data_IF_216336881661
#
_entry.id   IF_216336881661
#
_cell.length_a   1.000
_cell.length_b   1.000
_cell.length_c   1.000
_cell.angle_alpha   90.00
_cell.angle_beta   90.00
_cell.angle_gamma   90.00
#
_symmetry.space_group_name_H-M   'P 1'
#
loop_
_entity.id
_entity.type
_entity.pdbx_description
1 polymer ?
#
# COMPACT_ATOMS: atom_id res chain seq x y z
N UNK A 1 17.80 25.81 -26.57
CA UNK A 1 16.45 24.68 -26.66
C UNK A 1 15.98 24.75 -25.41
N UNK A 2 14.38 24.67 -25.39
CA UNK A 2 14.10 23.72 -24.40
C UNK A 2 14.33 22.20 -24.21
N UNK A 3 14.93 22.37 -22.58
CA UNK A 3 14.48 21.12 -22.42
C UNK A 3 13.18 20.49 -22.70
N UNK A 4 12.93 19.23 -23.84
CA UNK A 4 11.72 18.62 -23.74
C UNK A 4 10.93 17.96 -22.01
N UNK A 5 10.05 19.30 -22.15
CA UNK A 5 9.43 18.64 -20.54
C UNK A 5 9.38 17.57 -20.42
N UNK A 6 9.18 17.07 -19.51
CA UNK A 6 9.17 15.62 -18.63
C UNK A 6 7.75 15.16 -17.74
N UNK A 7 7.71 14.14 -18.00
CA UNK A 7 7.04 13.51 -17.07
C UNK A 7 7.44 13.15 -15.52
N UNK A 8 7.19 13.46 -14.56
CA UNK A 8 7.55 12.94 -13.00
C UNK A 8 6.68 11.77 -12.32
N UNK A 9 7.59 10.74 -12.21
CA UNK A 9 6.58 9.91 -11.73
C UNK A 9 7.14 10.06 -9.82
N UNK A 10 6.08 9.90 -9.27
CA UNK A 10 6.85 9.83 -7.99
C UNK A 10 6.13 8.26 -7.39
N UNK A 11 6.79 8.11 -6.68
CA UNK A 11 6.58 6.38 -5.85
C UNK A 11 7.18 6.33 -4.64
N UNK A 12 6.35 5.71 -3.98
CA UNK A 12 6.89 5.60 -2.31
C UNK A 12 6.76 4.03 -1.94
N UNK A 13 5.94 3.27 -2.68
CA UNK A 13 6.43 1.79 -2.81
C UNK A 13 6.50 0.78 -3.98
N UNK A 14 6.71 -0.14 -3.73
CA UNK A 14 6.63 -0.77 -5.31
C UNK A 14 5.47 -1.03 -5.58
N UNK A 15 4.18 -1.50 -5.25
CA UNK A 15 3.28 -1.54 -5.71
C UNK A 15 3.07 -0.55 -6.75
N UNK A 16 3.53 0.99 -6.37
CA UNK A 16 3.54 1.85 -7.21
C UNK A 16 4.51 2.40 -8.09
N UNK A 17 5.22 1.92 -7.90
CA UNK A 17 6.27 1.61 -8.86
C UNK A 17 6.14 -0.09 -9.76
N UNK A 18 5.08 -0.31 -9.75
CA UNK A 18 4.44 -1.99 -10.28
C UNK A 18 3.59 -0.78 -11.40
N UNK A 19 3.08 -0.02 -10.72
CA UNK A 19 1.69 0.94 -11.65
C UNK A 19 2.75 1.64 -12.60
N UNK A 20 3.76 2.29 -12.32
CA UNK A 20 3.97 3.41 -13.11
C UNK A 20 4.88 2.49 -13.85
N UNK A 21 5.70 1.19 -13.87
CA UNK A 21 6.59 0.35 -15.30
C UNK A 21 5.18 0.31 -16.38
N UNK A 22 4.46 -0.50 -15.91
CA UNK A 22 2.85 -0.68 -16.35
C UNK A 22 2.16 0.38 -17.67
N UNK A 23 2.38 1.84 -17.04
CA UNK A 23 1.56 2.92 -17.59
C UNK A 23 2.76 3.35 -18.32
N UNK A 24 3.93 2.92 -18.09
CA UNK A 24 5.63 3.51 -19.11
C UNK A 24 5.01 2.78 -20.33
N UNK A 25 4.87 1.48 -19.85
CA UNK A 25 5.05 0.59 -21.55
C UNK A 25 3.91 1.56 -22.58
N UNK A 26 2.86 2.54 -22.10
CA UNK A 26 2.07 2.84 -23.36
C UNK A 26 2.61 4.56 -23.74
N UNK A 27 3.18 4.87 -23.37
CA UNK A 27 3.50 6.22 -23.65
C UNK A 27 5.42 6.19 -24.48
N UNK A 28 5.32 7.46 -24.98
CA UNK A 28 6.56 7.36 -25.62
C UNK A 28 7.55 9.26 -25.07
N UNK A 29 6.81 9.51 -24.31
CA UNK A 29 7.65 10.57 -23.38
C UNK A 29 8.52 10.60 -22.39
N UNK A 30 9.37 11.72 -22.49
CA UNK A 30 10.52 11.64 -21.76
C UNK A 30 9.88 11.31 -19.87
N UNK A 31 10.44 10.54 -19.33
CA UNK A 31 10.23 10.33 -18.02
C UNK A 31 11.43 10.49 -17.21
N UNK A 32 10.97 10.77 -15.80
CA UNK A 32 11.62 10.36 -14.51
C UNK A 32 10.95 10.22 -13.31
N UNK A 33 11.78 9.47 -12.42
CA UNK A 33 10.94 8.85 -11.57
C UNK A 33 11.60 9.61 -10.10
N UNK A 34 10.77 9.74 -9.00
CA UNK A 34 11.43 10.28 -7.94
C UNK A 34 10.74 9.33 -6.73
N UNK A 35 11.77 8.61 -6.30
CA UNK A 35 11.64 7.82 -4.93
C UNK A 35 11.13 8.96 -3.65
N UNK A 36 10.57 8.24 -2.75
CA UNK A 36 10.24 8.83 -1.22
C UNK A 36 10.33 8.19 0.00
N UNK A 37 10.76 9.04 0.89
CA UNK A 37 11.10 8.03 2.20
C UNK A 37 11.35 6.59 1.60
N UNK A 38 13.02 6.65 1.23
CA UNK A 38 13.89 5.81 0.69
C UNK A 38 14.46 5.19 1.82
N UNK A 39 14.30 3.63 1.86
CA UNK A 39 15.20 2.74 2.59
C UNK A 39 16.76 2.16 2.17
N UNK A 40 17.43 3.18 2.49
CA UNK A 40 18.80 3.28 1.98
C UNK A 40 19.42 1.48 1.02
N UNK A 41 19.15 0.52 1.84
CA UNK A 41 20.05 -0.71 1.74
C UNK A 41 18.87 -1.52 0.31
N UNK A 42 17.76 -1.37 0.65
CA UNK A 42 16.39 -2.39 -0.45
C UNK A 42 16.60 -1.46 -1.81
N UNK A 43 16.54 -0.41 -1.85
CA UNK A 43 16.20 0.44 -2.90
C UNK A 43 17.08 0.97 -3.67
N UNK A 44 18.64 0.80 -2.72
CA UNK A 44 19.84 1.20 -3.55
C UNK A 44 19.75 -0.01 -4.88
N UNK A 45 19.68 -1.67 -4.33
CA UNK A 45 19.66 -2.39 -5.18
C UNK A 45 18.93 -2.61 -6.47
N UNK A 46 17.71 -2.25 -6.22
CA UNK A 46 16.79 -1.68 -6.92
C UNK A 46 16.22 -0.66 -7.84
N UNK A 47 16.97 0.36 -7.72
CA UNK A 47 17.82 1.71 -8.60
C UNK A 47 18.55 1.65 -9.48
N UNK A 48 19.47 0.34 -9.02
CA UNK A 48 20.75 -0.04 -10.65
C UNK A 48 20.14 -1.00 -11.33
N UNK A 49 18.97 -1.65 -10.75
CA UNK A 49 18.02 -2.77 -11.69
C UNK A 49 17.60 -1.69 -12.75
N UNK A 50 16.71 -0.77 -12.00
CA UNK A 50 16.04 0.32 -13.18
C UNK A 50 16.84 1.23 -13.87
N UNK A 51 17.98 1.60 -13.37
CA UNK A 51 18.96 2.03 -14.60
C UNK A 51 19.49 1.34 -15.56
N UNK A 52 19.93 -0.19 -15.31
CA UNK A 52 20.41 -1.26 -16.01
C UNK A 52 19.45 -1.33 -17.23
N UNK A 53 18.03 -0.93 -16.83
CA UNK A 53 17.26 -1.22 -17.77
C UNK A 53 16.55 0.01 -19.05
N UNK A 54 17.02 1.16 -18.47
CA UNK A 54 17.55 2.41 -18.99
C UNK A 54 15.56 2.90 -19.22
N UNK A 55 15.15 2.66 -18.73
CA UNK A 55 13.48 3.12 -18.49
C UNK A 55 13.02 4.63 -17.83
N UNK A 56 13.63 5.12 -17.24
CA UNK A 56 13.81 6.50 -16.91
C UNK A 56 14.78 7.15 -17.09
N UNK A 57 14.66 8.40 -17.71
CA UNK A 57 15.63 9.43 -18.19
C UNK A 57 16.73 10.18 -17.21
N UNK A 58 15.97 10.14 -15.48
CA UNK A 58 16.79 10.33 -14.27
C UNK A 58 15.92 10.02 -13.12
N UNK A 59 16.71 9.36 -11.98
CA UNK A 59 16.16 8.33 -11.12
C UNK A 59 16.45 9.39 -10.02
N UNK A 60 15.87 9.83 -8.96
CA UNK A 60 16.09 10.79 -7.90
C UNK A 60 15.35 9.79 -6.82
N UNK A 61 16.02 10.50 -5.51
CA UNK A 61 15.32 10.11 -4.24
C UNK A 61 15.16 11.25 -3.49
N UNK A 62 14.08 11.27 -2.81
CA UNK A 62 13.52 12.11 -1.91
C UNK A 62 13.63 11.59 -0.05
N UNK A 63 14.89 11.95 0.53
CA UNK A 63 14.48 12.00 1.93
C UNK A 63 14.17 12.88 3.19
N UNK A 64 13.13 12.08 3.18
CA UNK A 64 12.55 13.27 4.69
C UNK A 64 13.93 13.32 5.66
N UNK A 65 13.91 14.59 6.39
CA UNK A 65 14.63 14.83 7.89
C UNK A 65 16.11 13.77 7.92
N UNK A 66 16.59 14.19 6.54
CA UNK A 66 17.82 13.35 6.74
C UNK A 66 18.72 13.74 7.76
N UNK A 67 19.51 13.33 8.72
CA UNK A 67 20.45 13.74 9.61
C UNK A 67 21.43 13.88 8.74
N UNK A 68 22.11 15.31 8.85
CA UNK A 68 23.19 15.49 8.53
C UNK A 68 24.42 16.46 9.88
N UNK A 69 25.16 15.59 9.89
CA UNK A 69 26.54 16.48 10.15
C UNK A 69 26.62 17.82 10.38
N UNK A 70 26.34 18.19 11.32
CA UNK A 70 26.83 19.71 11.22
C UNK A 70 28.50 20.06 11.66
N UNK A 71 29.51 20.44 10.68
CA UNK A 71 31.06 20.06 10.79
C UNK A 71 31.21 21.55 11.43
N UNK A 72 30.11 22.33 12.08
CA UNK A 72 30.77 23.71 12.68
C UNK A 72 30.22 23.41 14.06
N UNK A 73 29.51 22.31 14.65
CA UNK A 73 28.96 22.85 15.96
C UNK A 73 28.72 21.20 16.60
N UNK A 74 29.15 19.96 16.06
CA UNK A 74 28.93 18.60 16.48
C UNK A 74 27.34 18.64 16.58
N UNK A 75 26.61 19.13 15.79
CA UNK A 75 24.94 18.67 16.08
C UNK A 75 24.42 18.58 15.01
N UNK A 76 23.27 17.04 15.10
CA UNK A 76 22.88 16.49 14.36
C UNK A 76 21.58 17.36 13.58
N UNK A 77 21.69 18.08 12.24
CA UNK A 77 20.82 18.36 11.64
C UNK A 77 19.77 17.73 10.87
N UNK A 78 18.48 17.84 10.79
CA UNK A 78 17.26 17.06 10.15
C UNK A 78 17.13 18.21 8.64
N UNK A 79 17.71 17.86 7.81
CA UNK A 79 16.82 18.61 6.22
C UNK A 79 16.25 17.35 5.02
N UNK A 80 15.78 17.90 4.46
CA UNK A 80 15.72 17.20 3.44
C UNK A 80 16.45 17.18 2.51
N UNK A 81 16.89 15.93 1.78
CA UNK A 81 17.76 15.87 0.84
C UNK A 81 17.52 15.34 -0.36
N UNK A 82 17.20 15.62 -1.31
CA UNK A 82 17.33 15.18 -2.98
C UNK A 82 18.42 14.68 -3.52
N UNK A 83 18.89 13.38 -3.47
CA UNK A 83 19.65 12.79 -4.36
C UNK A 83 19.67 12.82 -5.86
N UNK A 84 20.33 12.74 -6.94
CA UNK A 84 20.56 11.75 -8.13
C UNK A 84 21.55 10.48 -7.87
N UNK A 85 20.78 9.88 -8.61
CA UNK A 85 21.43 8.29 -8.70
C UNK A 85 22.16 7.83 -9.86
N UNK A 86 22.79 8.93 -10.90
CA UNK A 86 23.49 8.58 -12.03
C UNK A 86 23.96 10.33 -13.03
N UNK A 87 23.13 11.27 -12.47
CA UNK A 87 22.89 12.39 -13.56
C UNK A 87 23.21 13.56 -12.64
N UNK A 88 23.95 14.75 -13.06
CA UNK A 88 24.65 15.69 -12.58
C UNK A 88 23.33 17.01 -12.61
N UNK A 89 22.70 16.64 -13.07
CA UNK A 89 21.14 17.42 -13.36
C UNK A 89 20.73 17.76 -11.54
N UNK A 90 20.63 18.37 -11.21
CA UNK A 90 20.10 18.94 -9.85
C UNK A 90 18.56 18.76 -9.95
N UNK A 91 17.97 18.34 -9.29
CA UNK A 91 16.37 18.07 -8.96
C UNK A 91 15.87 19.56 -8.83
N UNK A 92 15.21 20.06 -9.96
CA UNK A 92 14.18 20.75 -10.26
C UNK A 92 12.59 20.43 -10.67
N UNK A 93 11.91 20.80 -9.63
CA UNK A 93 10.41 20.88 -9.89
C UNK A 93 9.76 21.09 -11.27
N UNK A 94 10.40 22.61 -11.83
CA UNK A 94 10.04 23.04 -13.12
C UNK A 94 10.33 22.87 -14.34
N UNK A 95 10.66 21.69 -14.42
CA UNK A 95 11.18 20.81 -15.86
C UNK A 95 9.92 20.15 -15.94
N UNK A 96 9.24 19.62 -15.31
CA UNK A 96 8.16 18.59 -15.56
C UNK A 96 7.21 19.64 -16.33
N UNK A 97 6.40 18.98 -17.41
CA UNK A 97 4.74 19.31 -17.81
C UNK A 97 4.09 18.26 -16.64
N UNK A 98 4.10 17.61 -16.31
CA UNK A 98 3.12 17.02 -15.81
C UNK A 98 4.00 16.02 -14.63
N UNK A 99 3.49 16.07 -13.54
CA UNK A 99 3.16 15.39 -12.10
C UNK A 99 2.80 13.92 -11.85
N UNK A 100 2.92 12.82 -11.96
CA UNK A 100 1.90 11.33 -11.22
C UNK A 100 2.56 11.55 -10.04
N UNK A 101 1.64 11.54 -8.62
CA UNK A 101 1.75 12.08 -7.36
C UNK A 101 0.91 11.41 -6.30
N UNK A 102 0.89 10.64 -5.50
CA UNK A 102 -0.48 10.86 -4.48
C UNK A 102 0.39 11.31 -2.68
N UNK A 103 1.89 11.51 -2.81
CA UNK A 103 2.45 11.75 -2.07
C UNK A 103 2.72 13.15 -1.43
N UNK A 104 1.81 13.02 -0.08
CA UNK A 104 1.69 14.24 0.15
C UNK A 104 2.71 15.02 0.61
N UNK A 105 4.35 14.40 0.85
CA UNK A 105 4.79 15.04 1.35
C UNK A 105 5.61 15.77 0.27
N UNK A 106 5.92 15.65 -0.65
CA UNK A 106 6.00 16.28 -2.28
C UNK A 106 4.96 17.50 -2.53
N UNK A 107 3.43 17.10 -1.83
CA UNK A 107 2.48 17.81 -2.51
C UNK A 107 2.71 19.02 -2.23
N UNK A 108 2.88 18.94 -0.64
CA UNK A 108 3.42 19.64 0.11
C UNK A 108 4.24 20.62 0.16
N UNK A 109 5.49 20.10 -0.12
CA UNK A 109 6.77 20.73 -0.42
C UNK A 109 6.77 21.28 -1.41
N UNK A 110 6.37 21.75 -2.31
CA UNK A 110 6.08 21.92 -3.78
C UNK A 110 4.91 22.48 -4.36
N UNK A 111 3.87 22.62 -3.33
CA UNK A 111 2.57 23.13 -3.35
C UNK A 111 3.06 24.61 -4.14
N UNK A 112 3.65 25.87 -3.47
CA UNK A 112 3.60 27.08 -4.14
C UNK A 112 4.38 26.46 -5.85
N UNK A 113 5.11 26.20 -5.99
CA UNK A 113 5.89 25.95 -7.21
C UNK A 113 4.72 25.48 -8.30
N UNK A 114 4.41 24.64 -7.84
CA UNK A 114 3.26 24.00 -8.33
C UNK A 114 2.11 24.68 -8.81
N UNK A 115 1.45 25.86 -8.10
CA UNK A 115 0.40 26.42 -8.24
C UNK A 115 0.44 28.05 -8.81
N UNK A 116 1.75 28.27 -9.12
CA UNK A 116 2.89 29.25 -9.55
C UNK A 116 3.43 28.79 -11.15
N UNK A 117 3.26 27.44 -11.64
CA UNK A 117 3.43 27.03 -12.83
C UNK A 117 2.61 26.12 -13.40
N UNK A 118 2.47 25.85 -15.29
CA UNK A 118 1.98 25.35 -15.55
C UNK A 118 1.90 24.10 -15.47
N UNK A 119 2.31 23.52 -14.71
CA UNK A 119 2.36 21.74 -14.62
C UNK A 119 1.66 21.03 -13.94
N UNK A 120 0.62 20.44 -14.89
CA UNK A 120 -0.52 18.89 -14.69
C UNK A 120 -0.04 18.15 -13.31
N UNK A 121 -0.55 18.23 -12.20
CA UNK A 121 -0.61 17.08 -11.46
C UNK A 121 -1.86 15.96 -11.91
N UNK A 122 -0.98 15.01 -11.36
CA UNK A 122 -2.38 13.95 -11.71
C UNK A 122 -2.27 12.50 -10.21
N UNK A 123 -3.08 12.60 -9.90
CA UNK A 123 -3.23 12.03 -8.81
C UNK A 123 -2.90 10.36 -9.51
N UNK A 124 -2.68 9.54 -8.41
CA UNK A 124 -3.04 7.94 -8.68
C UNK A 124 -2.37 6.80 -7.64
N UNK A 125 -2.86 5.67 -8.36
CA UNK A 125 -3.59 4.41 -7.28
C UNK A 125 -2.21 4.52 -6.39
N UNK A 126 -2.12 4.67 -5.49
CA UNK A 126 -0.90 3.96 -4.09
C UNK A 126 -1.65 2.86 -3.11
N UNK A 127 -2.49 2.18 -3.54
CA UNK A 127 -3.41 1.71 -2.52
C UNK A 127 -4.48 2.11 -1.74
N UNK A 128 -5.02 1.50 -1.36
CA UNK A 128 -6.34 1.72 -0.51
C UNK A 128 -6.86 3.36 -0.34
N UNK A 129 -5.88 4.17 0.12
CA UNK A 129 -6.23 5.44 0.27
C UNK A 129 -6.30 5.99 -0.56
N UNK A 130 -6.02 6.15 -2.18
CA UNK A 130 -6.14 6.69 -3.04
C UNK A 130 -7.97 6.82 -3.23
N UNK A 131 -8.51 5.74 -2.62
CA UNK A 131 -10.16 5.86 -2.78
C UNK A 131 -10.95 6.43 -1.71
N UNK A 132 -10.23 7.30 -0.80
CA UNK A 132 -10.75 7.94 0.45
C UNK A 132 -11.18 8.98 0.11
N UNK A 133 -12.07 9.87 0.65
CA UNK A 133 -12.63 11.07 0.24
C UNK A 133 -11.50 11.74 1.14
N UNK A 134 -11.39 11.58 2.48
CA UNK A 134 -10.61 12.84 3.15
C UNK A 134 -8.78 12.43 2.43
N UNK A 135 -8.75 11.33 1.84
CA UNK A 135 -6.99 11.53 1.45
C UNK A 135 -7.28 12.12 0.22
N UNK A 136 -7.80 11.93 -0.60
CA UNK A 136 -8.11 12.68 -1.82
C UNK A 136 -8.18 14.15 -1.76
N UNK A 137 -8.70 14.62 -0.35
CA UNK A 137 -9.11 16.09 0.10
C UNK A 137 -8.02 16.68 0.19
N UNK A 138 -7.40 15.95 1.41
CA UNK A 138 -5.90 16.21 1.69
C UNK A 138 -4.56 16.49 0.76
N UNK A 139 -4.92 15.57 0.00
CA UNK A 139 -3.94 16.14 -1.71
C UNK A 139 -4.17 16.99 -2.40
N UNK A 140 -5.48 17.53 -2.23
CA UNK A 140 -6.14 18.40 -2.84
C UNK A 140 -6.21 20.16 -2.42
N UNK A 141 -5.55 20.00 -0.69
CA UNK A 141 -5.81 21.03 -0.31
C UNK A 141 -4.11 21.60 -0.63
N UNK A 142 -3.27 21.19 -0.91
CA UNK A 142 -2.12 21.64 -1.14
C UNK A 142 -1.97 21.73 -3.01
N UNK A 143 -2.57 20.99 -3.95
CA UNK A 143 -2.89 21.49 -5.10
C UNK A 143 -4.48 21.71 -5.67
N UNK A 144 -4.69 21.71 -6.93
CA UNK A 144 -5.93 21.93 -7.39
C UNK A 144 -5.95 20.63 -8.42
N UNK A 145 -6.07 19.76 -8.19
CA UNK A 145 -6.18 18.45 -8.65
C UNK A 145 -7.36 17.76 -9.27
N UNK A 146 -7.82 17.45 -10.77
CA UNK A 146 -9.03 17.05 -11.09
C UNK A 146 -8.91 15.94 -11.00
N UNK A 147 -7.41 15.06 -12.08
CA UNK A 147 -7.21 14.16 -12.71
C UNK A 147 -7.25 13.18 -11.76
N UNK A 148 -8.14 12.02 -11.86
CA UNK A 148 -7.15 10.81 -10.57
C UNK A 148 -7.18 9.44 -10.96
N UNK A 149 -6.09 8.37 -11.66
CA UNK A 149 -6.17 7.37 -12.19
C UNK A 149 -6.15 6.50 -11.24
N UNK A 150 -7.34 5.49 -10.98
CA UNK A 150 -7.47 4.03 -9.91
C UNK A 150 -7.45 3.31 -10.93
N UNK A 151 -6.86 1.60 -10.51
CA UNK A 151 -7.49 0.34 -11.05
C UNK A 151 -9.01 0.25 -10.77
N UNK A 152 -9.43 0.79 -9.99
CA UNK A 152 -11.37 0.44 -10.26
C UNK A 152 -11.82 1.11 -9.48
N UNK A 153 -12.20 2.57 -10.79
CA UNK A 153 -12.87 3.75 -10.43
C UNK A 153 -13.85 3.57 -9.46
N UNK A 154 -14.69 2.63 -9.43
CA UNK A 154 -15.76 2.61 -8.90
C UNK A 154 -15.92 2.29 -7.55
N UNK A 155 -14.84 1.73 -6.53
CA UNK A 155 -14.34 1.61 -5.49
C UNK A 155 -15.09 3.08 -4.74
N UNK A 156 -14.09 4.69 -5.28
CA UNK A 156 -14.12 5.53 -5.07
C UNK A 156 -15.27 6.03 -4.22
N UNK A 157 -14.95 6.88 -3.06
CA UNK A 157 -16.01 7.54 -2.49
C UNK A 157 -16.53 8.87 -3.18
N UNK A 158 -15.77 9.57 -3.74
CA UNK A 158 -15.54 11.02 -4.64
C UNK A 158 -16.23 10.58 -5.64
N UNK A 159 -16.69 10.21 -6.43
CA UNK A 159 -16.72 9.93 -7.99
C UNK A 159 -17.11 10.93 -8.57
N UNK A 160 -18.09 11.67 -8.12
CA UNK A 160 -18.88 12.82 -8.95
C UNK A 160 -18.13 14.25 -8.48
N UNK A 161 -16.79 14.58 -7.99
CA UNK A 161 -15.57 15.64 -7.44
C UNK A 161 -15.15 15.95 -8.50
N UNK A 162 -14.50 14.32 -9.16
CA UNK A 162 -13.30 14.71 -9.92
C UNK A 162 -13.32 13.68 -11.05
N UNK A 163 -12.37 14.16 -12.03
CA UNK A 163 -12.39 13.07 -13.22
C UNK A 163 -11.66 11.84 -13.26
N UNK A 164 -12.39 10.31 -13.74
CA UNK A 164 -11.78 9.88 -12.50
C UNK A 164 -10.98 8.72 -13.95
N UNK A 165 -9.73 8.31 -14.08
CA UNK A 165 -9.20 7.58 -15.33
C UNK A 165 -8.94 5.85 -14.78
N UNK A 166 -9.46 5.31 -15.66
CA UNK A 166 -8.80 3.90 -15.29
C UNK A 166 -7.54 3.50 -15.94
N UNK A 167 -6.86 2.69 -14.76
CA UNK A 167 -5.53 2.04 -15.72
C UNK A 167 -5.53 0.64 -15.39
N UNK A 168 -5.64 0.35 -16.74
CA UNK A 168 -5.70 -1.42 -16.91
C UNK A 168 -4.77 -2.34 -16.01
N UNK A 169 -5.78 -3.18 -15.96
CA UNK A 169 -5.33 -4.48 -15.38
C UNK A 169 -3.96 -4.82 -15.86
N UNK A 170 -3.15 -5.38 -14.64
CA UNK A 170 -1.80 -6.06 -15.18
C UNK A 170 -2.37 -7.62 -15.78
N UNK A 171 -1.74 -8.02 -16.74
CA UNK A 171 -2.26 -9.75 -17.17
C UNK A 171 -0.69 -10.34 -16.90
N UNK A 172 -0.91 -11.80 -16.37
CA UNK A 172 0.24 -12.81 -16.31
C UNK A 172 0.33 -13.38 -17.36
N UNK A 173 -0.21 -12.78 -19.05
CA UNK A 173 0.10 -13.30 -19.96
C UNK A 173 1.33 -11.95 -20.97
N UNK A 174 1.60 -10.91 -19.95
CA UNK A 174 2.20 -9.56 -20.86
C UNK A 174 3.57 -10.60 -20.05
N UNK A 175 4.21 -11.16 -20.69
CA UNK A 175 5.52 -12.11 -20.49
C UNK A 175 6.43 -10.75 -20.29
N UNK A 176 6.55 -10.06 -21.34
CA UNK A 176 7.76 -8.98 -21.22
C UNK A 176 7.55 -7.92 -19.66
N UNK A 177 6.68 -7.49 -19.88
CA UNK A 177 6.12 -6.50 -18.44
C UNK A 177 6.49 -8.06 -16.82
N UNK A 178 6.35 -8.87 -16.95
CA UNK A 178 6.81 -9.80 -15.80
C UNK A 178 7.95 -10.09 -15.67
N UNK A 179 8.99 -10.18 -17.15
CA UNK A 179 10.18 -10.23 -17.03
C UNK A 179 10.89 -9.24 -16.17
N UNK A 180 10.74 -7.86 -16.50
CA UNK A 180 10.84 -6.68 -16.24
C UNK A 180 10.40 -6.71 -15.18
N UNK A 181 9.37 -6.74 -14.13
CA UNK A 181 8.97 -6.59 -13.14
C UNK A 181 10.21 -8.19 -12.07
N UNK A 182 10.13 -9.04 -12.39
CA UNK A 182 11.32 -10.12 -11.89
C UNK A 182 12.32 -9.52 -11.79
N UNK A 183 13.32 -8.79 -13.30
CA UNK A 183 14.13 -8.24 -12.83
C UNK A 183 14.51 -7.45 -11.91
N UNK A 184 13.66 -6.02 -12.02
CA UNK A 184 13.87 -5.25 -11.15
C UNK A 184 13.37 -5.44 -9.42
N UNK A 185 12.26 -6.08 -9.14
CA UNK A 185 12.32 -6.62 -7.54
C UNK A 185 13.21 -8.22 -7.59
N UNK A 186 13.92 -8.64 -8.51
CA UNK A 186 14.38 -9.46 -8.46
C UNK A 186 13.91 -10.70 -7.62
N UNK A 187 12.80 -11.10 -8.23
CA UNK A 187 11.86 -12.07 -7.80
C UNK A 187 12.65 -12.91 -8.23
N UNK A 188 12.23 -14.37 -6.75
CA UNK A 188 12.89 -15.57 -6.36
C UNK A 188 11.46 -16.02 -5.98
N UNK A 189 11.61 -17.98 -6.76
CA UNK A 189 10.22 -18.28 -6.52
C UNK A 189 10.62 -18.79 -5.34
N UNK A 190 9.98 -18.20 -4.07
CA UNK A 190 9.94 -18.94 -2.51
C UNK A 190 9.02 -19.78 -2.20
N UNK A 191 8.10 -19.97 -2.79
CA UNK A 191 6.35 -20.51 -2.69
C UNK A 191 6.44 -21.22 -3.79
N UNK A 192 6.04 -22.71 -3.62
CA UNK A 192 5.83 -23.63 -4.32
C UNK A 192 4.73 -24.31 -3.46
N UNK A 193 2.82 -23.42 -3.94
CA UNK A 193 2.16 -24.53 -4.27
C UNK A 193 1.77 -25.60 -4.25
N UNK A 194 1.43 -26.49 -3.60
CA UNK A 194 0.93 -27.81 -4.25
C UNK A 194 -0.45 -27.62 -4.58
N UNK A 195 -0.76 -26.96 -5.59
CA UNK A 195 -2.09 -27.16 -6.09
C UNK A 195 -2.79 -26.00 -5.50
N UNK A 196 -2.75 -25.79 -3.72
CA UNK A 196 -3.80 -24.80 -3.39
C UNK A 196 -2.57 -23.99 -2.15
N UNK A 197 -2.50 -22.83 -2.09
CA UNK A 197 -1.51 -21.51 -1.05
C UNK A 197 -2.40 -21.22 -0.16
N UNK A 198 -2.70 -21.08 1.54
CA UNK A 198 -3.38 -20.61 2.16
C UNK A 198 -2.72 -19.73 3.09
N UNK A 199 -2.71 -18.08 2.87
CA UNK A 199 -1.87 -17.37 3.21
C UNK A 199 -2.84 -16.31 4.24
N UNK A 200 -2.08 -15.90 5.61
CA UNK A 200 -2.64 -14.79 6.00
C UNK A 200 -1.81 -13.44 6.53
N UNK A 201 -1.95 -12.70 5.21
CA UNK A 201 -1.39 -11.16 5.83
C UNK A 201 -1.62 -10.63 7.41
N UNK A 202 -0.23 -10.43 8.36
CA UNK A 202 -0.64 -9.60 9.21
C UNK A 202 -0.41 -7.56 8.64
N UNK A 203 -1.36 -7.39 10.07
CA UNK A 203 -1.05 -5.51 9.73
C UNK A 203 -0.17 -5.78 11.41
N UNK A 204 0.41 -4.23 11.05
CA UNK A 204 0.97 -4.14 12.53
C UNK A 204 0.78 -3.03 13.08
N UNK A 205 0.30 -4.05 14.56
CA UNK A 205 -0.81 -3.25 15.50
C UNK A 205 0.92 -3.63 16.68
N UNK A 206 0.78 -2.10 17.72
CA UNK A 206 1.09 -2.45 18.64
C UNK A 206 0.49 -3.10 20.08
N UNK A 207 1.04 -4.46 20.13
CA UNK A 207 0.79 -5.05 21.24
C UNK A 207 0.20 -5.12 22.26
N UNK A 208 0.52 -3.73 23.27
CA UNK A 208 0.96 -3.17 24.43
C UNK A 208 0.85 -1.93 24.78
N UNK A 209 -0.01 -1.81 25.50
CA UNK A 209 -0.84 -0.81 26.11
C UNK A 209 0.03 0.21 27.06
N UNK A 210 0.13 1.70 26.45
CA UNK A 210 0.77 2.53 27.22
C UNK A 210 0.37 1.91 29.11
N UNK A 211 1.77 2.78 29.75
CA UNK A 211 1.26 2.83 31.33
C UNK A 211 -0.26 3.65 31.74
N UNK A 212 -0.42 4.84 30.89
CA UNK A 212 -1.23 5.34 31.18
C UNK A 212 -2.40 4.58 30.66
N UNK A 213 -2.70 4.17 29.70
CA UNK A 213 -3.98 2.99 29.28
C UNK A 213 -4.10 1.89 30.20
N UNK A 214 -3.11 1.29 30.82
CA UNK A 214 -3.52 0.22 31.66
C UNK A 214 -3.94 0.97 32.93
N UNK A 215 -3.53 1.99 33.37
CA UNK A 215 -4.09 2.49 34.75
C UNK A 215 -5.63 2.97 34.12
N UNK A 216 -5.65 3.27 33.32
CA UNK A 216 -7.13 3.88 32.98
C UNK A 216 -8.13 3.15 32.50
N UNK A 217 -7.76 2.07 32.67
CA UNK A 217 -8.64 0.47 32.07
C UNK A 217 -9.22 -0.01 33.90
N UNK A 218 -8.65 0.42 34.34
CA UNK A 218 -8.88 -0.03 35.87
C UNK A 218 -10.00 1.12 36.29
N UNK A 219 -9.74 2.12 35.71
CA UNK A 219 -10.97 3.30 36.09
C UNK A 219 -12.40 3.70 34.99
N UNK A 220 -13.55 3.00 35.13
CA UNK A 220 -14.11 3.27 33.83
C UNK A 220 -14.60 4.81 33.76
N UNK A 221 -14.65 5.48 34.75
CA UNK A 221 -14.64 7.20 34.30
C UNK A 221 -13.42 7.63 33.43
N UNK A 222 -12.26 7.03 33.18
CA UNK A 222 -11.01 7.45 32.01
C UNK A 222 -10.90 6.56 31.44
N UNK A 223 -11.85 5.47 30.73
CA UNK A 223 -11.59 4.44 29.88
C UNK A 223 -11.33 5.10 28.26
N UNK A 224 -12.66 6.39 28.71
CA UNK A 224 -12.67 6.60 27.15
C UNK A 224 -11.21 7.52 26.45
N UNK A 225 -10.76 7.90 27.78
CA UNK A 225 -9.58 8.55 26.97
C UNK A 225 -8.10 8.00 26.45
N UNK A 226 -8.19 6.76 26.16
CA UNK A 226 -7.30 5.65 25.56
C UNK A 226 -7.78 4.52 24.96
N UNK A 227 -9.07 4.97 24.28
CA UNK A 227 -10.49 4.13 23.50
C UNK A 227 -9.26 3.55 22.47
N UNK A 228 -8.85 4.34 21.21
CA UNK A 228 -7.67 3.88 20.73
C UNK A 228 -6.92 2.91 21.03
N UNK A 229 -6.20 3.34 21.96
CA UNK A 229 -4.77 1.96 22.61
C UNK A 229 -5.86 0.79 22.53
N UNK A 230 -6.88 1.00 23.08
CA UNK A 230 -7.70 -0.56 23.29
C UNK A 230 -8.38 -1.29 22.39
N UNK A 231 -8.61 -0.42 21.45
CA UNK A 231 -9.12 -0.64 20.23
C UNK A 231 -7.94 -1.42 19.12
N UNK A 232 -6.74 -0.99 19.56
CA UNK A 232 -5.94 -1.27 18.29
C UNK A 232 -4.88 -2.45 19.51
N UNK A 233 -5.17 -2.72 20.78
CA UNK A 233 -4.59 -3.79 21.30
C UNK A 233 -5.21 -5.00 21.32
N UNK A 234 -6.70 -4.74 21.27
CA UNK A 234 -7.59 -6.17 21.07
C UNK A 234 -7.70 -5.91 19.61
N UNK A 235 -7.83 -5.42 18.64
CA UNK A 235 -7.57 -5.77 17.38
C UNK A 235 -6.48 -6.87 17.11
N UNK A 236 -5.40 -6.30 17.25
CA UNK A 236 -4.28 -7.03 17.56
C UNK A 236 -4.42 -8.48 17.88
N UNK A 237 -4.94 -9.17 19.04
CA UNK A 237 -5.38 -10.21 19.99
C UNK A 237 -6.41 -11.09 19.22
N UNK A 238 -7.24 -10.35 18.37
CA UNK A 238 -8.37 -10.75 17.20
C UNK A 238 -7.40 -11.27 16.01
N UNK A 239 -6.42 -10.65 15.94
CA UNK A 239 -5.10 -10.61 14.68
C UNK A 239 -4.91 -12.60 15.09
N UNK A 240 -4.12 -12.54 15.82
CA UNK A 240 -3.61 -13.85 16.33
C UNK A 240 -4.68 -14.83 16.75
N UNK A 241 -5.85 -14.56 17.65
CA UNK A 241 -6.49 -15.48 17.67
C UNK A 241 -7.44 -16.06 16.15
N UNK A 242 -7.37 -15.27 15.17
CA UNK A 242 -7.76 -15.76 13.81
C UNK A 242 -6.99 -16.60 13.11
N UNK A 243 -5.51 -16.41 13.41
CA UNK A 243 -4.17 -16.62 12.65
C UNK A 243 -4.11 -18.42 13.16
N UNK A 244 -4.59 -18.62 15.20
CA UNK A 244 -4.73 -19.92 15.50
C UNK A 244 -5.82 -20.76 15.11
N UNK A 245 -7.13 -20.00 15.30
CA UNK A 245 -8.29 -20.87 14.68
C UNK A 245 -8.20 -21.55 13.61
N UNK A 246 -7.68 -20.83 12.23
CA UNK A 246 -7.21 -21.24 11.19
C UNK A 246 -6.51 -22.47 11.05
N UNK A 247 -5.31 -22.37 11.50
CA UNK A 247 -4.39 -23.07 12.06
C UNK A 247 -4.38 -24.18 12.29
N UNK A 248 -5.72 -24.46 13.22
CA UNK A 248 -6.28 -25.61 13.86
C UNK A 248 -6.49 -26.28 13.23
N UNK A 249 -7.14 -25.88 12.02
CA UNK A 249 -7.96 -26.74 10.33
C UNK A 249 -7.04 -26.98 9.86
N UNK A 250 -6.11 -25.58 9.46
CA UNK A 250 -5.37 -25.82 8.13
C UNK A 250 -3.76 -25.50 8.67
N UNK A 251 -2.81 -26.41 9.22
CA UNK A 251 -1.56 -26.58 9.82
C UNK A 251 -0.57 -25.49 9.12
N UNK A 252 -0.78 -25.83 7.67
CA UNK A 252 0.07 -25.50 6.54
C UNK A 252 -0.15 -23.66 6.31
N UNK A 253 -1.15 -22.89 7.31
CA UNK A 253 -1.22 -21.40 7.09
C UNK A 253 -0.37 -20.87 7.11
N UNK A 254 0.25 -20.14 6.05
CA UNK A 254 1.09 -19.28 5.80
C UNK A 254 0.70 -18.10 6.75
N UNK A 255 1.84 -17.29 7.17
CA UNK A 255 1.76 -15.65 7.68
C UNK A 255 2.90 -14.85 7.30
N UNK A 256 2.40 -13.95 6.57
CA UNK A 256 3.30 -13.23 5.71
C UNK A 256 3.28 -11.49 7.07
N UNK A 257 4.26 -11.26 7.49
CA UNK A 257 4.33 -9.94 8.19
C UNK A 257 4.61 -9.21 7.19
N UNK A 258 3.71 -7.99 8.26
CA UNK A 258 3.96 -6.34 7.36
C UNK A 258 5.35 -5.86 7.81
N UNK A 259 6.20 -5.26 7.02
CA UNK A 259 7.33 -5.05 6.68
C UNK A 259 8.28 -4.34 8.17
N UNK A 260 7.10 -3.55 9.13
CA UNK A 260 7.43 -2.99 10.65
C UNK A 260 7.18 -3.71 11.75
N UNK A 261 6.22 -4.70 11.49
CA UNK A 261 6.43 -5.99 13.00
C UNK A 261 7.98 -6.27 12.57
N UNK A 262 8.16 -6.91 14.22
CA UNK A 262 9.15 -7.28 14.78
C UNK A 262 9.15 -9.20 14.99
N UNK A 263 10.44 -9.35 14.41
CA UNK A 263 10.35 -10.78 14.09
C UNK A 263 9.83 -11.78 14.64
N UNK A 264 8.57 -12.26 13.80
CA UNK A 264 7.80 -12.89 14.50
C UNK A 264 7.74 -14.74 13.80
N UNK A 265 7.85 -15.94 14.72
CA UNK A 265 8.22 -16.80 14.25
C UNK A 265 7.00 -17.41 13.31
N UNK A 266 7.21 -18.37 12.47
CA UNK A 266 6.69 -19.10 11.82
C UNK A 266 6.20 -18.42 10.62
N UNK A 267 6.97 -17.08 10.04
CA UNK A 267 6.73 -16.14 9.02
C UNK A 267 7.06 -16.57 7.21
N UNK A 268 6.45 -16.17 6.39
CA UNK A 268 7.23 -16.09 5.64
C UNK A 268 7.65 -15.03 4.62
N UNK A 269 9.12 -14.91 4.27
CA UNK A 269 9.62 -14.09 3.96
C UNK A 269 9.48 -14.07 2.47
N UNK A 270 8.96 -13.00 2.12
CA UNK A 270 8.70 -12.59 0.40
C UNK A 270 8.78 -10.92 0.40
N UNK A 271 9.76 -10.71 -0.22
CA UNK A 271 10.90 -8.72 -0.76
C UNK A 271 10.50 -8.64 -1.83
N UNK A 272 9.34 -9.17 -2.36
CA UNK A 272 8.66 -8.43 -3.25
C UNK A 272 7.28 -7.97 -3.30
N UNK A 273 6.58 -7.79 -4.18
CA UNK A 273 5.17 -7.20 -4.43
C UNK A 273 4.52 -8.33 -4.41
N UNK A 274 3.51 -8.63 -3.73
CA UNK A 274 2.54 -10.03 -3.63
C UNK A 274 1.92 -10.22 -5.09
N UNK A 275 1.26 -9.13 -5.77
CA UNK A 275 1.39 -8.88 -6.87
C UNK A 275 2.05 -9.87 -8.28
N UNK A 276 3.10 -9.62 -7.48
CA UNK A 276 4.32 -10.08 -8.44
C UNK A 276 4.24 -11.75 -8.54
N UNK A 277 4.04 -12.23 -7.52
CA UNK A 277 4.18 -13.65 -6.86
C UNK A 277 2.91 -14.18 -7.80
N UNK A 278 1.86 -13.61 -7.60
CA UNK A 278 0.39 -13.79 -8.42
C UNK A 278 0.60 -13.61 -9.71
N UNK A 279 1.32 -12.94 -10.68
CA UNK A 279 1.42 -12.98 -11.99
C UNK A 279 2.13 -14.00 -12.11
N UNK A 280 3.17 -14.14 -11.92
CA UNK A 280 4.34 -15.80 -12.04
C UNK A 280 3.74 -17.29 -11.43
N UNK A 281 2.27 -17.00 -10.77
CA UNK A 281 2.18 -18.52 -10.58
C UNK A 281 0.49 -18.42 -10.77
N UNK A 282 0.04 -18.02 -12.09
CA UNK A 282 -1.49 -17.59 -12.03
C UNK A 282 -2.26 -18.71 -11.99
N UNK A 283 -1.49 -20.09 -12.30
CA UNK A 283 -2.34 -21.44 -12.49
C UNK A 283 -2.50 -21.68 -10.70
N UNK A 284 -2.19 -20.98 -9.79
CA UNK A 284 -1.66 -20.95 -8.23
C UNK A 284 -3.48 -20.96 -7.69
N UNK A 285 -3.59 -21.40 -7.20
CA UNK A 285 -5.04 -21.52 -6.13
C UNK A 285 -4.79 -20.84 -5.11
N UNK A 286 -4.99 -19.53 -4.37
CA UNK A 286 -4.75 -18.73 -3.45
C UNK A 286 -6.10 -18.60 -2.83
N UNK A 287 -6.19 -18.79 -1.11
CA UNK A 287 -7.21 -18.22 -0.01
C UNK A 287 -5.80 -17.19 0.56
N UNK A 288 -6.33 -15.93 0.41
CA UNK A 288 -5.64 -14.93 1.64
C UNK A 288 -6.50 -14.21 2.36
N UNK A 289 -6.19 -13.69 3.86
CA UNK A 289 -7.00 -13.86 4.94
C UNK A 289 -6.46 -12.37 5.49
N UNK A 290 -7.06 -11.58 6.12
CA UNK A 290 -6.27 -10.40 6.51
C UNK A 290 -7.74 -9.79 7.49
N UNK A 291 -7.46 -8.77 8.41
CA UNK A 291 -7.83 -7.69 9.05
C UNK A 291 -8.77 -6.88 7.72
N UNK A 292 -7.64 -6.44 7.44
CA UNK A 292 -8.06 -5.10 6.16
C UNK A 292 -6.63 -4.96 5.60
N UNK A 293 -5.90 -5.61 4.72
CA UNK A 293 -4.66 -5.32 4.09
C UNK A 293 -5.14 -5.25 2.85
N UNK A 294 -4.64 -4.20 1.94
CA UNK A 294 -4.82 -3.91 0.54
C UNK A 294 -4.75 -5.04 -0.79
N UNK A 295 -3.64 -6.16 0.01
CA UNK A 295 -3.87 -7.31 -0.98
C UNK A 295 -5.13 -8.22 -1.10
N UNK A 296 -5.68 -7.70 -0.58
CA UNK A 296 -7.27 -9.11 -0.23
C UNK A 296 -7.98 -8.28 -1.62
N UNK A 297 -7.65 -7.08 -2.24
CA UNK A 297 -8.32 -6.07 -3.01
C UNK A 297 -7.38 -6.48 -4.44
N UNK A 298 -6.38 -7.60 -4.96
CA UNK A 298 -5.51 -7.35 -6.34
C UNK A 298 -6.48 -7.65 -7.38
N UNK A 299 -7.77 -8.31 -7.03
CA UNK A 299 -8.31 -8.12 -8.05
C UNK A 299 -8.87 -7.04 -8.81
N UNK A 300 -8.44 -6.18 -7.95
CA UNK A 300 -8.65 -4.30 -9.06
C UNK A 300 -6.90 -4.51 -9.96
N UNK A 301 -5.90 -5.11 -9.31
CA UNK A 301 -4.88 -5.13 -10.26
C UNK A 301 -4.50 -5.90 -11.30
N UNK A 302 -4.61 -7.30 -11.27
CA UNK A 302 -4.23 -8.19 -11.77
C UNK A 302 -5.93 -8.60 -12.87
N UNK A 303 -5.56 -9.26 -14.22
CA UNK A 303 -6.94 -9.47 -14.62
C UNK A 303 -6.72 -11.08 -14.49
N UNK A 304 -5.52 -11.89 -14.33
CA UNK A 304 -6.19 -13.33 -13.85
C UNK A 304 -5.89 -13.25 -12.51
N UNK A 305 -7.45 -12.91 -11.93
CA UNK A 305 -7.60 -13.25 -10.50
C UNK A 305 -8.66 -14.64 -10.01
N UNK A 306 -8.92 -14.91 -10.73
CA UNK A 306 -9.94 -16.19 -10.72
C UNK A 306 -9.94 -17.47 -9.69
N UNK A 307 -8.16 -17.39 -9.78
CA UNK A 307 -8.00 -18.35 -8.61
C UNK A 307 -7.66 -18.09 -7.13
N UNK A 308 -8.28 -16.61 -7.17
CA UNK A 308 -7.53 -16.04 -5.72
C UNK A 308 -8.97 -16.35 -4.96
N UNK A 309 -8.95 -16.32 -3.96
CA UNK A 309 -10.72 -15.91 -2.42
C UNK A 309 -9.99 -15.13 -1.23
N UNK A 310 -10.52 -13.88 -0.65
CA UNK A 310 -10.01 -12.85 -0.80
C UNK A 310 -11.03 -13.09 0.84
N UNK A 311 -10.78 -13.29 1.73
CA UNK A 311 -11.61 -12.94 3.26
C UNK A 311 -10.78 -11.82 3.81
N UNK A 312 -12.20 -10.97 4.09
CA UNK A 312 -11.51 -9.51 5.21
C UNK A 312 -12.34 -9.68 6.25
N UNK A 313 -11.69 -9.48 7.30
CA UNK A 313 -11.95 -10.52 9.25
C UNK A 313 -12.00 -9.08 9.76
N UNK A 314 -11.82 -7.98 9.35
CA UNK A 314 -12.48 -6.65 10.29
C UNK A 314 -13.68 -6.95 10.62
N UNK A 315 -14.57 -6.94 10.24
CA UNK A 315 -16.17 -7.11 10.68
C UNK A 315 -16.60 -7.83 11.91
N UNK A 316 -15.42 -9.19 11.73
CA UNK A 316 -16.41 -9.54 12.88
C UNK A 316 -14.58 -8.53 14.34
N UNK A 317 -14.09 -8.44 13.96
CA UNK A 317 -13.22 -7.27 15.16
C UNK A 317 -13.89 -6.27 15.56
N UNK A 318 -14.71 -5.79 14.92
CA UNK A 318 -15.61 -4.55 14.83
C UNK A 318 -16.63 -4.61 16.27
N UNK A 319 -17.40 -6.34 15.23
CA UNK A 319 -18.62 -6.92 16.36
C UNK A 319 -17.93 -6.86 17.81
N UNK A 320 -16.42 -7.85 18.17
CA UNK A 320 -16.34 -7.89 19.34
C UNK A 320 -15.80 -7.17 20.45
N UNK A 321 -15.27 -6.17 19.62
CA UNK A 321 -14.47 -4.79 20.37
C UNK A 321 -15.91 -3.99 20.96
N UNK A 322 -17.07 -3.77 20.53
CA UNK A 322 -18.05 -2.53 20.13
C UNK A 322 -18.83 -3.33 21.07
N UNK A 323 -18.94 -4.92 21.53
CA UNK A 323 -20.02 -5.66 22.35
C UNK A 323 -18.79 -5.58 23.45
N UNK A 324 -17.58 -5.63 23.82
CA UNK A 324 -16.86 -5.66 24.99
C UNK A 324 -16.42 -4.37 25.28
N UNK A 325 -16.58 -2.99 24.64
CA UNK A 325 -16.56 -1.95 25.19
C UNK A 325 -17.84 -1.40 25.25
N UNK A 326 -18.72 -1.27 24.78
CA UNK A 326 -20.15 -0.56 24.35
C UNK A 326 -19.66 0.61 23.56
N UNK A 327 -18.62 0.57 22.58
CA UNK A 327 -19.02 1.43 21.87
C UNK A 327 -19.60 1.59 20.54
N UNK A 328 -20.55 2.55 19.73
CA UNK A 328 -20.72 2.53 18.94
C UNK A 328 -20.31 1.69 17.30
N UNK A 329 -20.85 0.79 17.25
CA UNK A 329 -19.84 0.23 15.55
C UNK A 329 -19.68 1.60 14.41
N UNK A 330 -20.44 2.65 14.46
CA UNK A 330 -20.58 4.03 13.56
C UNK A 330 -18.86 4.13 14.11
N UNK A 331 -18.36 4.35 15.58
CA UNK A 331 -16.94 5.11 15.73
C UNK A 331 -16.07 4.53 14.83
N UNK A 332 -15.88 3.05 14.82
CA UNK A 332 -15.21 2.05 14.32
C UNK A 332 -15.38 1.92 12.71
N UNK A 333 -16.36 2.66 12.17
CA UNK A 333 -16.31 2.58 10.54
C UNK A 333 -16.10 3.65 9.95
N UNK A 334 -15.17 3.54 9.18
CA UNK A 334 -14.33 4.67 8.70
C UNK A 334 -14.61 4.41 6.99
N UNK A 335 -13.65 5.47 6.47
CA UNK A 335 -13.35 4.78 4.56
C UNK A 335 -13.09 3.15 4.69
N UNK A 336 -12.19 3.02 5.19
CA UNK A 336 -11.56 1.71 4.84
C UNK A 336 -12.93 0.57 4.78
N UNK A 337 -13.87 0.81 6.01
CA UNK A 337 -14.67 0.12 5.97
C UNK A 337 -15.69 0.15 4.91
N UNK A 338 -16.05 1.25 4.36
CA UNK A 338 -16.52 1.86 3.23
C UNK A 338 -16.45 0.81 2.16
N UNK A 339 -14.90 1.09 1.87
CA UNK A 339 -14.33 0.75 0.71
C UNK A 339 -14.70 -0.60 0.91
N UNK A 340 -13.88 -1.49 1.76
CA UNK A 340 -14.55 -2.89 1.87
C UNK A 340 -15.63 -3.95 1.43
N UNK A 341 -16.87 -2.54 2.12
CA UNK A 341 -17.86 -2.72 1.75
C UNK A 341 -18.57 -2.84 -0.31
N UNK A 342 -17.89 -1.89 -0.33
CA UNK A 342 -18.05 -1.90 -1.80
C UNK A 342 -17.18 -2.64 -2.58
N UNK A 343 -16.01 -3.17 -1.83
CA UNK A 343 -15.44 -4.36 -2.58
C UNK A 343 -15.66 -5.77 -2.60
N UNK A 344 -16.56 -5.85 -1.35
CA UNK A 344 -17.46 -7.23 -1.31
C UNK A 344 -18.55 -7.10 -2.56
N UNK A 345 -19.38 -5.90 -2.46
CA UNK A 345 -20.21 -5.89 -3.65
C UNK A 345 -19.86 -5.87 -4.87
N UNK A 346 -18.51 -5.69 -5.41
CA UNK A 346 -18.43 -6.46 -6.32
C UNK A 346 -17.52 -7.30 -6.29
N UNK A 347 -17.80 -8.61 -5.48
CA UNK A 347 -16.93 -9.57 -5.41
C UNK A 347 -15.59 -10.01 -5.34
N UNK A 348 -14.78 -8.98 -4.78
CA UNK A 348 -13.52 -9.18 -4.52
C UNK A 348 -12.73 -9.42 -3.59
N UNK A 349 -13.89 -9.32 -2.44
CA UNK A 349 -13.30 -10.39 -0.96
C UNK A 349 -14.60 -10.75 -0.50
N UNK A 350 -15.01 -11.25 0.31
CA UNK A 350 -16.03 -11.97 1.35
C UNK A 350 -15.38 -11.82 2.78
N UNK A 351 -16.41 -10.82 3.06
CA UNK A 351 -16.29 -10.66 4.98
C UNK A 351 -16.75 -11.56 5.63
N UNK A 352 -15.96 -11.56 6.70
CA UNK A 352 -15.88 -12.51 7.81
C UNK A 352 -16.46 -11.75 8.97
N UNK A 353 -18.07 -11.89 9.09
CA UNK A 353 -18.75 -11.05 10.32
C UNK A 353 -18.87 -11.82 11.66
N UNK A 354 -19.14 -13.62 11.67
CA UNK A 354 -18.59 -14.07 13.14
C UNK A 354 -17.82 -15.53 12.89
N UNK A 355 -17.70 -16.59 13.92
CA UNK A 355 -17.27 -17.50 13.64
C UNK A 355 -17.90 -18.73 13.14
N UNK A 356 -18.97 -18.87 12.49
CA UNK A 356 -19.57 -19.48 11.25
C UNK A 356 -18.87 -19.17 10.59
N UNK A 357 -18.68 -17.90 9.73
CA UNK A 357 -18.53 -17.81 8.30
C UNK A 357 -17.00 -17.66 8.24
N UNK A 358 -16.12 -17.69 9.26
CA UNK A 358 -14.55 -17.81 9.48
C UNK A 358 -14.98 -19.66 8.98
N UNK A 359 -15.59 -20.60 9.71
CA UNK A 359 -15.47 -21.83 9.72
C UNK A 359 -16.07 -21.97 8.35
N UNK A 360 -16.87 -21.30 7.27
CA UNK A 360 -16.84 -21.18 5.92
C UNK A 360 -15.70 -21.29 5.20
N UNK A 361 -15.09 -19.79 5.42
CA UNK A 361 -14.04 -19.34 4.84
C UNK A 361 -13.18 -20.40 4.80
N UNK A 362 -12.75 -21.11 6.11
CA UNK A 362 -11.70 -22.15 6.05
C UNK A 362 -11.79 -23.50 5.21
N UNK A 363 -13.25 -24.01 5.03
CA UNK A 363 -13.85 -24.94 4.33
C UNK A 363 -14.18 -24.86 2.86
N UNK A 364 -13.89 -23.72 2.28
CA UNK A 364 -14.52 -23.30 0.98
C UNK A 364 -13.53 -23.75 0.09
N UNK A 365 -13.68 -24.68 -0.90
CA UNK A 365 -13.28 -25.46 -2.02
C UNK A 365 -13.24 -23.85 -3.06
N UNK A 366 -11.60 -24.00 -3.68
CA UNK A 366 -11.39 -23.26 -4.78
C UNK A 366 -11.05 -24.33 -5.79
#
# INVERSE_FOLDING_TARGET
MEKAKSILYVVSREIQLMTVLNLCQKTSENKDLLFVNYNSNKWNKLVKRLIDKDIFNNIYIYNKNEPIENNTNNQWLQKDVIHSFDCNNRFSIDRYMSIFTSDITILDKYSQKIRESDISINLFDEGVLSYFDSYIEQCNSFIECKDIYLYDPRLANYSKKYNLYKIDKISSKNKELIELYNYIFNYNELLIGNGLLEIFFSQPFKIELSLKARLRKLFHLFQNRSIGEYVDYETARCQDNFINQIRLKKPNLLRKKHPIESNIENTVDIDYPWELYLLNNDNVKVKQYSLYSSVLCCHMILNESYNIKSYYLYPYVVKLISEKYKIDNSILINELTQFFNKAEKLGYVTSVKNLHDLGEAINEEI
#
